data_IF_111012140694
#
_entry.id   IF_111012140694
#
_cell.length_a   1.000
_cell.length_b   1.000
_cell.length_c   1.000
_cell.angle_alpha   90.00
_cell.angle_beta   90.00
_cell.angle_gamma   90.00
#
_symmetry.space_group_name_H-M   'P 1'
#
loop_
_entity.id
_entity.type
_entity.pdbx_description
1 polymer ?
#
# COMPACT_ATOMS: atom_id res chain seq x y z
N UNK A 1 9.35 10.05 17.17
CA UNK A 1 8.87 10.61 16.76
C UNK A 1 7.41 10.62 17.14
N UNK A 2 6.31 11.85 17.09
CA UNK A 2 5.29 12.31 17.12
C UNK A 2 4.58 11.81 16.03
N UNK A 3 3.57 10.94 15.74
CA UNK A 3 2.06 10.53 15.00
C UNK A 3 1.29 11.57 14.81
N UNK A 4 1.25 12.12 16.30
CA UNK A 4 -0.22 13.07 16.16
C UNK A 4 -0.21 14.23 16.91
N UNK A 5 -0.57 15.57 16.26
CA UNK A 5 -0.77 16.46 17.51
C UNK A 5 -2.12 17.24 17.13
N UNK A 6 -3.18 17.53 18.71
CA UNK A 6 -4.21 18.35 18.03
C UNK A 6 -4.50 18.82 19.32
N UNK A 7 -5.67 20.16 18.73
CA UNK A 7 -5.94 20.44 20.06
C UNK A 7 -7.54 20.67 20.36
N UNK A 8 -7.83 20.45 21.32
CA UNK A 8 -9.36 20.24 21.53
C UNK A 8 -9.46 21.72 21.89
N UNK A 9 -8.88 22.42 22.69
CA UNK A 9 -9.08 24.03 22.64
C UNK A 9 -8.07 25.01 23.26
N UNK A 10 -7.76 26.31 23.05
CA UNK A 10 -6.87 26.92 23.57
C UNK A 10 -5.71 25.98 24.30
N UNK A 11 -6.56 25.54 25.75
CA UNK A 11 -5.94 25.40 26.87
C UNK A 11 -5.39 24.14 26.79
N UNK A 12 -6.20 23.02 25.88
CA UNK A 12 -6.21 21.56 25.97
C UNK A 12 -5.65 21.21 24.61
N UNK A 13 -4.34 20.29 24.64
CA UNK A 13 -3.88 19.58 23.36
C UNK A 13 -3.74 17.85 23.98
N UNK A 14 -3.77 17.29 23.07
CA UNK A 14 -3.32 15.91 22.99
C UNK A 14 -2.27 15.46 21.62
N UNK A 15 -1.30 14.53 22.04
CA UNK A 15 -0.22 14.46 21.27
C UNK A 15 -0.22 12.66 21.07
N UNK A 16 0.05 11.75 20.43
CA UNK A 16 0.09 11.00 20.37
C UNK A 16 2.02 10.43 19.90
N UNK A 17 2.51 9.24 20.78
CA UNK A 17 3.69 9.15 20.46
C UNK A 17 3.60 7.33 19.69
N UNK A 18 4.03 7.36 18.35
CA UNK A 18 3.67 5.77 18.28
C UNK A 18 4.72 5.23 16.98
N UNK A 19 6.28 5.03 17.82
CA UNK A 19 7.12 4.24 16.93
C UNK A 19 6.68 3.24 16.54
N UNK A 20 6.76 2.87 15.06
CA UNK A 20 5.92 1.79 14.40
C UNK A 20 6.95 0.69 14.35
N UNK A 21 8.02 0.27 14.81
CA UNK A 21 9.11 -0.74 14.49
C UNK A 21 9.71 -0.62 15.91
N UNK A 22 9.81 0.20 16.57
CA UNK A 22 10.79 -0.16 18.06
C UNK A 22 10.66 -0.01 19.15
N UNK A 23 10.87 -0.83 20.53
CA UNK A 23 9.74 -0.88 21.67
C UNK A 23 9.77 0.06 22.22
N UNK A 24 9.54 1.19 21.98
CA UNK A 24 9.37 2.55 22.28
C UNK A 24 8.13 2.63 24.26
N UNK A 25 9.44 2.45 25.00
CA UNK A 25 8.97 2.80 26.26
C UNK A 25 8.10 4.45 26.43
N UNK A 26 8.09 5.12 25.20
CA UNK A 26 7.07 6.13 25.38
C UNK A 26 6.24 5.89 24.65
N UNK A 27 5.88 5.36 23.72
CA UNK A 27 4.71 5.03 22.45
C UNK A 27 3.14 5.01 23.93
N UNK A 28 2.57 6.04 23.47
CA UNK A 28 1.13 6.63 24.29
C UNK A 28 0.75 7.81 23.52
N UNK A 29 -0.50 7.79 24.31
CA UNK A 29 -1.24 8.76 24.20
C UNK A 29 -1.13 9.87 25.36
N UNK A 30 -0.64 11.02 25.30
CA UNK A 30 -0.45 12.29 25.82
C UNK A 30 -1.63 13.44 25.83
N UNK A 31 -1.55 14.11 27.37
CA UNK A 31 -2.36 15.29 27.34
C UNK A 31 -1.52 16.41 27.86
N UNK A 32 -1.74 17.52 27.51
CA UNK A 32 -1.74 18.38 27.71
C UNK A 32 -2.87 19.51 28.36
N UNK A 33 -2.85 20.20 28.98
CA UNK A 33 -4.18 21.29 29.86
C UNK A 33 -3.30 22.59 30.25
N UNK A 34 -2.18 22.78 29.84
CA UNK A 34 -1.20 24.26 29.16
C UNK A 34 -0.99 24.37 28.35
N UNK A 35 -1.76 23.95 27.25
CA UNK A 35 -0.89 24.27 25.78
C UNK A 35 -1.16 25.59 25.02
N UNK A 36 -1.76 26.69 25.96
CA UNK A 36 -1.39 28.03 25.42
C UNK A 36 -0.03 28.53 26.13
N UNK A 37 0.63 27.41 26.92
CA UNK A 37 2.08 27.96 27.24
C UNK A 37 2.75 27.95 26.50
N UNK A 38 4.23 28.91 26.75
CA UNK A 38 5.29 28.55 26.17
C UNK A 38 6.24 27.63 26.93
N UNK A 39 5.81 27.00 28.07
CA UNK A 39 6.37 26.19 28.53
C UNK A 39 5.40 24.92 28.47
N UNK A 40 4.75 24.60 27.54
CA UNK A 40 4.05 23.50 27.38
C UNK A 40 4.35 21.90 28.24
N UNK A 41 3.74 21.01 28.87
CA UNK A 41 4.17 19.96 29.20
C UNK A 41 2.44 18.97 28.71
N UNK A 42 3.31 17.82 28.46
CA UNK A 42 2.11 16.29 28.45
C UNK A 42 2.32 15.81 29.49
N UNK A 43 1.28 14.94 29.62
CA UNK A 43 1.28 13.78 30.97
C UNK A 43 1.07 12.94 30.10
N UNK A 44 1.20 11.85 30.16
CA UNK A 44 0.86 10.27 29.50
C UNK A 44 -0.29 10.19 30.25
N UNK A 45 -1.07 9.52 29.20
CA UNK A 45 -2.78 9.24 29.66
C UNK A 45 -2.60 7.10 29.67
N UNK A 46 -3.33 6.67 30.53
CA UNK A 46 -4.07 5.51 30.64
C UNK A 46 -5.18 5.55 31.11
N UNK A 47 -5.41 3.96 31.84
CA UNK A 47 -7.06 3.79 32.35
C UNK A 47 -7.79 2.93 30.92
N UNK A 48 -7.33 1.89 30.55
CA UNK A 48 -7.16 1.53 29.70
C UNK A 48 -6.91 0.93 28.22
N UNK A 49 -6.35 1.98 27.92
CA UNK A 49 -5.42 1.86 27.23
C UNK A 49 -4.37 0.90 27.29
N UNK A 50 -3.47 0.20 26.10
CA UNK A 50 -2.40 -0.73 26.17
C UNK A 50 -1.20 -0.45 26.72
N UNK A 51 -0.50 -1.14 27.12
CA UNK A 51 1.02 -0.90 27.75
C UNK A 51 1.76 0.04 26.89
N UNK A 52 2.47 0.69 26.72
CA UNK A 52 3.40 1.24 25.76
C UNK A 52 4.35 1.09 25.25
N UNK A 53 4.20 -0.50 25.55
CA UNK A 53 5.82 -1.28 24.68
C UNK A 53 4.93 -2.57 24.43
N UNK A 54 3.44 -2.00 23.51
CA UNK A 54 2.77 -3.29 22.66
C UNK A 54 2.39 -1.98 21.94
N UNK A 55 2.35 -0.93 22.23
CA UNK A 55 1.58 0.15 20.94
C UNK A 55 2.78 0.68 19.41
N UNK A 56 2.34 0.95 18.42
CA UNK A 56 3.04 1.45 17.86
C UNK A 56 2.59 2.50 17.05
N UNK A 57 2.48 2.54 15.62
CA UNK A 57 1.98 4.12 15.40
C UNK A 57 0.19 3.97 15.86
N UNK A 58 0.00 5.40 16.17
CA UNK A 58 -0.81 6.30 16.76
C UNK A 58 -1.55 6.86 16.18
N UNK A 59 -3.06 7.33 15.91
CA UNK A 59 -3.47 8.09 15.18
C UNK A 59 -5.07 8.46 16.09
N UNK A 60 -4.81 9.53 16.57
CA UNK A 60 -6.20 10.18 17.55
C UNK A 60 -7.09 11.19 16.48
N UNK A 61 -8.31 11.13 16.90
CA UNK A 61 -9.96 11.64 16.82
C UNK A 61 -10.15 12.64 17.98
N UNK A 62 -9.73 13.78 17.65
CA UNK A 62 -11.00 14.64 18.92
C UNK A 62 -12.33 15.18 18.07
N UNK A 63 -13.08 14.69 18.78
CA UNK A 63 -14.46 15.42 18.68
C UNK A 63 -14.89 16.71 18.47
N UNK A 64 -15.09 17.80 17.61
CA UNK A 64 -14.94 18.74 17.31
C UNK A 64 -16.13 19.98 18.46
N UNK A 65 -16.81 18.75 19.26
CA UNK A 65 -17.26 19.10 20.07
C UNK A 65 -16.67 18.72 21.85
N UNK A 66 -15.43 18.36 21.84
CA UNK A 66 -15.01 17.87 22.63
C UNK A 66 -15.05 18.98 23.63
N UNK A 67 -15.45 20.29 24.24
CA UNK A 67 -15.11 21.12 24.91
C UNK A 67 -17.13 20.87 25.89
N UNK A 68 -17.72 20.12 25.35
CA UNK A 68 -19.32 19.63 26.04
C UNK A 68 -19.15 17.88 25.94
N UNK A 69 -18.82 17.30 25.15
CA UNK A 69 -18.81 16.01 25.18
C UNK A 69 -17.82 15.20 25.34
N UNK A 70 -16.15 16.00 25.48
CA UNK A 70 -15.03 15.49 26.28
C UNK A 70 -14.34 14.04 25.41
N UNK A 71 -15.37 13.86 24.14
CA UNK A 71 -15.22 12.67 23.21
C UNK A 71 -13.51 12.63 22.43
N UNK A 72 -12.55 11.30 22.37
CA UNK A 72 -11.73 11.01 21.69
C UNK A 72 -11.62 9.70 21.11
N UNK A 73 -11.45 9.65 20.11
CA UNK A 73 -10.85 8.18 19.42
C UNK A 73 -9.21 7.97 19.41
N UNK A 74 -8.89 6.86 19.26
CA UNK A 74 -7.59 6.75 19.06
C UNK A 74 -7.61 4.98 18.39
N UNK A 75 -6.87 4.97 17.53
CA UNK A 75 -6.14 3.72 17.11
C UNK A 75 -5.16 3.55 16.91
N UNK A 76 -4.52 2.45 17.48
CA UNK A 76 -2.74 2.30 17.62
C UNK A 76 -3.11 1.02 17.21
N UNK A 77 -1.58 1.16 16.67
CA UNK A 77 -0.95 -0.51 15.88
C UNK A 77 -0.26 -1.31 16.76
N UNK A 78 -0.08 -2.37 16.74
CA UNK A 78 0.53 -3.29 17.24
C UNK A 78 2.01 -3.51 17.13
N UNK A 79 2.89 -2.94 18.03
CA UNK A 79 4.60 -3.07 17.63
C UNK A 79 5.08 -4.34 18.02
N UNK A 80 4.25 -5.55 18.44
CA UNK A 80 5.01 -6.54 18.15
C UNK A 80 5.07 -7.68 17.01
N UNK A 81 3.80 -7.02 16.36
CA UNK A 81 4.04 -7.67 14.59
C UNK A 81 4.19 -6.20 13.71
N UNK A 82 5.39 -5.59 14.05
CA UNK A 82 6.03 -4.59 13.65
C UNK A 82 4.58 -3.60 13.06
N UNK A 83 3.85 -3.39 13.52
CA UNK A 83 2.96 -2.25 13.12
C UNK A 83 1.96 -3.01 11.87
N UNK A 84 1.63 -4.17 11.56
CA UNK A 84 1.18 -4.75 10.59
C UNK A 84 -0.12 -4.64 11.04
N UNK A 85 -0.38 -5.18 12.43
CA UNK A 85 -1.94 -5.00 12.91
C UNK A 85 -1.99 -3.85 13.45
N UNK A 86 -3.65 -3.88 14.56
CA UNK A 86 -4.04 -2.69 15.19
C UNK A 86 -4.34 -3.50 16.79
N UNK A 87 -3.80 -3.27 17.76
CA UNK A 87 -4.55 -3.25 19.08
C UNK A 87 -5.63 -3.30 18.97
N UNK A 88 -6.16 -2.15 18.67
CA UNK A 88 -7.72 -1.96 18.28
C UNK A 88 -7.66 -0.29 17.88
N UNK A 89 -9.34 0.08 18.18
CA UNK A 89 -9.46 1.85 18.29
C UNK A 89 -10.00 1.51 19.55
N UNK A 90 -9.97 2.65 20.20
CA UNK A 90 -10.35 2.87 21.58
C UNK A 90 -11.37 4.33 21.60
N UNK A 91 -12.36 4.43 22.54
CA UNK A 91 -12.70 5.38 22.69
C UNK A 91 -13.05 6.19 24.19
N UNK A 92 -12.38 7.80 24.32
CA UNK A 92 -13.07 8.20 25.26
C UNK A 92 -13.75 9.27 25.67
N UNK A 93 -14.77 9.41 26.68
CA UNK A 93 -15.60 10.43 26.74
C UNK A 93 -15.90 11.06 27.73
N UNK A 94 -14.49 11.10 28.75
CA UNK A 94 -13.93 12.12 29.67
C UNK A 94 -12.25 12.51 29.99
N UNK A 95 -12.67 13.11 28.47
CA UNK A 95 -11.23 13.53 28.43
C UNK A 95 -9.99 12.51 28.03
N UNK A 96 -9.89 11.10 27.76
CA UNK A 96 -8.61 10.49 28.08
C UNK A 96 -8.83 10.05 29.62
N UNK A 97 -9.59 10.02 30.13
CA UNK A 97 -9.05 9.69 32.06
C UNK A 97 -9.21 8.66 31.52
N UNK A 98 -10.58 7.87 31.15
CA UNK A 98 -10.29 6.35 30.88
C UNK A 98 -10.66 5.78 29.52
N UNK A 99 -10.55 4.79 28.79
CA UNK A 99 -10.37 4.34 27.67
C UNK A 99 -11.01 2.77 27.39
N UNK A 100 -12.08 2.76 26.41
CA UNK A 100 -12.69 1.89 26.20
C UNK A 100 -12.48 0.94 24.35
N UNK A 101 -11.60 0.08 24.85
CA UNK A 101 -11.58 -0.69 23.28
C UNK A 101 -12.95 -0.92 22.69
N UNK A 102 -13.29 -0.33 21.41
CA UNK A 102 -14.51 -0.83 20.29
C UNK A 102 -14.44 -1.71 19.61
N UNK A 103 -15.70 -2.38 19.07
CA UNK A 103 -15.91 -3.33 18.13
C UNK A 103 -15.12 -3.47 16.95
N UNK A 104 -14.40 -2.28 16.60
CA UNK A 104 -13.58 -2.16 15.26
C UNK A 104 -12.86 -3.00 14.78
N UNK A 105 -13.22 -3.45 13.80
CA UNK A 105 -12.09 -4.88 13.03
C UNK A 105 -10.53 -4.34 12.68
N UNK A 106 -9.62 -4.91 12.81
CA UNK A 106 -8.73 -4.68 12.19
C UNK A 106 -8.52 -4.52 10.42
N UNK A 107 -8.91 -3.36 10.22
CA UNK A 107 -8.48 -2.69 9.02
C UNK A 107 -7.29 -2.58 8.03
N UNK A 108 -6.07 -2.27 9.18
CA UNK A 108 -4.88 -2.23 8.66
C UNK A 108 -4.00 -3.27 7.76
N UNK A 109 -4.63 -3.87 7.75
CA UNK A 109 -4.06 -5.64 7.43
C UNK A 109 -2.61 -5.26 7.15
N UNK A 110 -1.83 -5.79 7.71
CA UNK A 110 -0.13 -5.54 7.25
C UNK A 110 0.38 -4.09 7.27
N UNK A 111 -0.37 -3.39 6.98
CA UNK A 111 0.38 -1.79 7.13
C UNK A 111 -0.39 -0.85 8.20
N UNK A 112 -0.42 -1.35 9.36
CA UNK A 112 -0.35 -0.33 10.49
C UNK A 112 0.24 0.92 10.94
N UNK A 113 1.60 0.67 10.68
CA UNK A 113 2.48 1.55 10.39
C UNK A 113 2.17 3.09 9.15
N UNK A 114 1.34 2.40 8.37
CA UNK A 114 1.24 3.34 6.91
C UNK A 114 0.13 3.85 7.14
N UNK A 115 -0.94 3.23 7.21
CA UNK A 115 -2.20 3.33 7.04
C UNK A 115 -3.25 2.82 8.41
N UNK A 116 -3.52 4.15 8.63
CA UNK A 116 -4.21 4.26 10.34
C UNK A 116 -4.43 5.90 10.66
N UNK A 117 -5.96 5.93 10.39
CA UNK A 117 -6.47 7.13 9.97
C UNK A 117 -7.97 7.05 10.96
N UNK A 118 -8.16 7.62 12.09
CA UNK A 118 -9.04 7.68 12.73
C UNK A 118 -9.66 9.21 12.99
N UNK A 119 -10.82 9.74 12.66
CA UNK A 119 -11.48 10.99 12.53
C UNK A 119 -12.82 10.90 13.25
N UNK A 120 -13.26 12.22 14.12
CA UNK A 120 -14.66 12.26 15.16
C UNK A 120 -15.45 13.20 14.07
N UNK A 121 -16.90 12.94 13.64
CA UNK A 121 -17.47 13.43 12.40
C UNK A 121 -17.80 15.10 13.83
N UNK A 122 -17.96 16.29 12.45
CA UNK A 122 -18.13 17.75 13.38
C UNK A 122 -19.46 17.47 14.36
N UNK A 123 -20.75 16.58 14.35
CA UNK A 123 -21.94 16.46 15.24
C UNK A 123 -21.02 15.84 16.19
N UNK A 124 -19.77 15.73 16.62
CA UNK A 124 -19.84 14.60 17.33
C UNK A 124 -19.78 13.05 18.51
N UNK A 125 -19.93 13.30 19.72
CA UNK A 125 -18.99 11.90 19.95
C UNK A 125 -19.66 10.42 19.61
N UNK A 126 -20.43 10.58 18.81
CA UNK A 126 -21.54 8.84 18.02
C UNK A 126 -20.63 7.97 17.27
N UNK A 127 -20.29 9.52 16.20
CA UNK A 127 -19.90 8.86 14.63
C UNK A 127 -17.87 9.69 14.43
N UNK A 128 -17.75 8.44 13.78
CA UNK A 128 -16.02 8.65 14.12
C UNK A 128 -16.00 7.60 12.86
N UNK A 129 -15.30 8.28 11.81
CA UNK A 129 -14.52 6.88 10.54
C UNK A 129 -13.29 7.15 10.83
N UNK A 130 -12.97 5.47 10.51
CA UNK A 130 -11.33 4.84 10.56
C UNK A 130 -11.37 4.64 9.59
N UNK A 131 -10.37 4.55 9.18
CA UNK A 131 -9.25 3.87 7.74
C UNK A 131 -8.29 3.43 7.96
N UNK A 132 -7.97 2.44 6.98
CA UNK A 132 -6.66 1.69 6.81
C UNK A 132 -6.29 1.12 5.48
N UNK A 133 -5.46 0.44 5.67
CA UNK A 133 -4.78 -0.43 3.85
C UNK A 133 -5.88 -1.31 2.84
N UNK A 134 -6.44 -1.97 3.96
CA UNK A 134 -7.50 -2.98 3.13
C UNK A 134 -7.84 -4.41 4.25
N UNK A 135 -8.59 -5.07 3.72
CA UNK A 135 -9.06 -6.59 4.51
C UNK A 135 -8.80 -7.33 3.54
N UNK A 136 -8.18 -8.44 3.58
CA UNK A 136 -9.20 -9.85 2.40
C UNK A 136 -10.15 -10.59 3.91
N UNK A 137 -11.25 -10.57 3.90
CA UNK A 137 -12.00 -11.15 4.66
C UNK A 137 -12.00 -12.92 4.30
N UNK A 138 -11.35 -14.18 5.27
CA UNK A 138 -11.39 -14.96 4.74
C UNK A 138 -12.67 -16.01 4.99
N UNK A 139 -13.88 -14.86 5.08
CA UNK A 139 -15.24 -15.47 4.89
C UNK A 139 -15.73 -14.91 3.26
N UNK A 140 -15.27 -14.53 2.85
CA UNK A 140 -15.91 -13.55 1.57
C UNK A 140 -17.22 -12.72 1.73
N UNK A 141 -17.35 -12.07 2.67
CA UNK A 141 -18.05 -11.30 3.42
C UNK A 141 -17.35 -9.65 3.70
N UNK A 142 -17.01 -9.10 2.39
CA UNK A 142 -16.53 -8.10 2.69
C UNK A 142 -15.83 -6.94 3.39
N UNK A 143 -14.24 -7.39 2.92
CA UNK A 143 -13.38 -6.02 3.34
C UNK A 143 -13.63 -4.55 3.34
N UNK A 144 -14.14 -3.65 4.49
CA UNK A 144 -13.99 -2.34 4.16
C UNK A 144 -12.86 -2.10 4.76
N UNK A 145 -12.45 -0.69 4.13
CA UNK A 145 -10.92 -0.39 4.53
C UNK A 145 -11.32 1.19 4.91
N UNK A 146 -12.23 1.65 4.86
CA UNK A 146 -13.08 2.46 5.29
C UNK A 146 -14.26 2.18 6.32
N UNK A 147 -14.53 2.64 7.38
CA UNK A 147 -15.58 2.14 8.29
C UNK A 147 -16.04 3.24 9.32
N UNK A 148 -17.15 3.24 9.35
CA UNK A 148 -18.10 4.06 10.44
C UNK A 148 -18.87 3.59 11.58
N UNK A 149 -18.30 4.20 12.79
CA UNK A 149 -19.45 3.95 13.92
C UNK A 149 -20.18 5.10 14.42
N UNK A 150 -21.45 5.20 14.25
CA UNK A 150 -22.81 5.97 14.94
C UNK A 150 -23.08 5.81 16.38
N UNK A 151 -22.61 5.15 16.72
CA UNK A 151 -23.04 4.87 17.98
C UNK A 151 -21.93 4.40 19.52
N UNK A 152 -20.81 5.06 19.09
CA UNK A 152 -19.42 5.38 20.15
C UNK A 152 -18.77 4.50 19.85
N UNK A 153 -18.49 3.71 18.60
CA UNK A 153 -17.61 2.24 18.56
C UNK A 153 -18.16 0.97 19.01
N UNK A 154 -19.78 0.97 19.52
CA UNK A 154 -19.97 -0.35 19.57
C UNK A 154 -20.15 -1.24 18.67
N UNK A 155 -20.60 -0.62 17.14
CA UNK A 155 -20.55 -1.25 16.16
C UNK A 155 -20.13 -0.10 15.11
N UNK A 156 -19.84 -1.41 13.94
CA UNK A 156 -18.93 -0.54 12.97
C UNK A 156 -19.79 -1.20 11.45
N UNK A 157 -19.42 -0.23 10.52
CA UNK A 157 -20.08 -0.62 9.07
C UNK A 157 -19.25 -0.08 7.81
N UNK A 158 -19.00 -0.15 7.08
CA UNK A 158 -18.12 -0.59 5.49
C UNK A 158 -19.01 0.57 5.20
N UNK A 159 -18.28 1.70 4.77
CA UNK A 159 -18.94 3.10 3.72
C UNK A 159 -18.16 2.78 2.74
N UNK A 160 -17.25 1.69 2.21
CA UNK A 160 -17.11 2.11 0.72
C UNK A 160 -17.59 0.30 -0.24
N UNK A 161 -18.22 0.72 -1.18
CA UNK A 161 -18.63 -0.74 -1.39
C UNK A 161 -17.67 -1.69 -1.83
N UNK A 162 -17.67 -2.93 -2.07
CA UNK A 162 -16.90 -4.37 -2.73
C UNK A 162 -16.46 -3.44 -3.71
N UNK A 163 -14.85 -3.42 -3.89
CA UNK A 163 -14.27 -3.24 -5.49
C UNK A 163 -13.54 -4.15 -6.37
N UNK A 164 -13.58 -3.68 -7.49
CA UNK A 164 -12.38 -4.39 -8.08
C UNK A 164 -11.73 -3.04 -7.99
N UNK A 165 -10.24 -3.48 -8.01
CA UNK A 165 -8.88 -2.51 -7.90
C UNK A 165 -8.92 -1.18 -9.15
N UNK A 166 -8.73 -0.52 -8.63
CA UNK A 166 -8.54 0.83 -9.74
C UNK A 166 -9.92 0.88 -10.97
N UNK A 167 -11.46 0.68 -10.27
CA UNK A 167 -12.22 1.71 -10.57
C UNK A 167 -11.92 3.12 -10.13
N UNK A 168 -12.42 3.53 -11.18
CA UNK A 168 -12.53 5.22 -11.30
C UNK A 168 -13.11 6.21 -10.89
N UNK A 169 -14.04 5.47 -10.26
CA UNK A 169 -14.89 6.45 -8.85
C UNK A 169 -15.20 5.56 -7.84
N UNK A 170 -14.22 4.94 -7.23
CA UNK A 170 -14.71 4.32 -6.01
C UNK A 170 -13.13 5.08 -5.28
N UNK A 171 -13.43 5.39 -3.98
CA UNK A 171 -11.66 5.69 -3.33
C UNK A 171 -10.91 4.15 -3.08
N UNK A 172 -9.69 4.68 -3.33
CA UNK A 172 -8.40 3.94 -3.31
C UNK A 172 -8.57 3.55 -1.35
N UNK A 173 -7.55 2.14 -1.78
CA UNK A 173 -7.19 1.83 -0.39
C UNK A 173 -6.14 2.72 0.31
N UNK A 174 -5.62 2.09 1.63
CA UNK A 174 -4.18 2.80 1.85
C UNK A 174 -4.50 4.18 2.06
N UNK A 175 -5.44 3.99 3.74
CA UNK A 175 -6.01 5.91 3.63
C UNK A 175 -5.05 6.48 5.13
N UNK A 176 -4.83 7.57 4.59
CA UNK A 176 -4.02 8.44 5.24
C UNK A 176 -4.47 10.01 5.61
N UNK A 177 -5.59 10.26 5.43
CA UNK A 177 -6.19 11.63 5.94
C UNK A 177 -7.78 11.25 5.65
N UNK A 178 -8.52 11.72 7.23
CA UNK A 178 -10.08 12.27 6.51
C UNK A 178 -10.22 13.72 7.11
N UNK A 179 -10.69 14.43 6.40
CA UNK A 179 -11.35 15.96 6.66
C UNK A 179 -12.77 15.89 6.89
N UNK A 180 -13.04 17.02 7.49
CA UNK A 180 -14.52 16.75 7.57
C UNK A 180 -15.05 18.37 7.29
N UNK A 181 -16.26 18.76 6.65
CA UNK A 181 -16.80 20.10 6.87
C UNK A 181 -18.16 20.37 7.23
N UNK A 182 -18.84 20.95 8.43
CA UNK A 182 -19.91 20.87 8.46
C UNK A 182 -20.32 22.03 7.44
N UNK A 183 -21.60 21.68 6.45
CA UNK A 183 -22.50 22.46 5.37
C UNK A 183 -23.73 22.61 6.24
N UNK A 184 -24.48 23.36 5.47
CA UNK A 184 -25.85 23.77 6.21
C UNK A 184 -26.71 22.50 5.78
N UNK A 185 -26.77 21.77 4.81
CA UNK A 185 -27.09 20.51 4.48
C UNK A 185 -26.73 19.08 4.53
N UNK A 186 -25.88 19.15 5.98
CA UNK A 186 -25.32 17.89 6.61
C UNK A 186 -23.97 17.73 6.41
N UNK A 187 -23.06 16.62 6.61
CA UNK A 187 -21.97 16.64 6.88
C UNK A 187 -20.98 16.33 5.58
N UNK A 188 -20.10 17.17 5.04
CA UNK A 188 -19.06 16.31 4.03
C UNK A 188 -17.60 16.02 4.39
N UNK A 189 -17.37 14.82 3.96
CA UNK A 189 -16.16 14.31 4.39
C UNK A 189 -15.06 13.67 2.88
N UNK A 190 -13.69 14.50 2.86
CA UNK A 190 -12.82 14.21 2.20
C UNK A 190 -11.97 12.96 2.75
N UNK A 191 -11.56 12.36 2.16
CA UNK A 191 -10.66 11.38 2.04
C UNK A 191 -9.49 11.08 1.39
N UNK A 192 -8.19 11.23 2.06
CA UNK A 192 -6.84 11.31 1.19
C UNK A 192 -6.31 9.86 1.35
N UNK A 193 -5.76 9.35 0.73
CA UNK A 193 -5.26 8.12 0.32
C UNK A 193 -4.14 8.00 -1.01
N UNK A 194 -3.43 6.95 -0.85
CA UNK A 194 -2.20 6.72 -2.34
C UNK A 194 -2.97 6.57 -4.05
N UNK A 195 -4.07 6.44 -4.09
CA UNK A 195 -4.47 7.11 -5.43
C UNK A 195 -5.12 8.17 -5.35
N UNK A 196 -5.34 9.52 -4.26
CA UNK A 196 -5.41 10.99 -4.88
C UNK A 196 -6.52 11.01 -3.68
N UNK A 197 -7.70 11.98 -3.71
CA UNK A 197 -8.63 12.47 -2.73
C UNK A 197 -10.15 12.36 -3.29
N UNK A 198 -10.86 11.53 -2.23
CA UNK A 198 -12.28 11.22 -2.86
C UNK A 198 -13.18 12.60 -1.86
N UNK A 199 -14.33 12.40 -1.82
CA UNK A 199 -15.42 13.39 -1.52
C UNK A 199 -16.75 12.53 -0.93
N UNK A 200 -17.29 12.55 -0.39
CA UNK A 200 -18.78 11.99 0.05
C UNK A 200 -19.10 13.31 1.04
N UNK A 201 -20.67 13.50 0.29
CA UNK A 201 -21.48 14.70 0.80
C UNK A 201 -22.34 13.83 1.41
N UNK A 202 -22.75 12.33 1.56
CA UNK A 202 -23.74 11.80 2.39
C UNK A 202 -23.01 10.87 3.79
N UNK A 203 -21.95 11.43 4.19
CA UNK A 203 -21.38 10.97 5.36
C UNK A 203 -22.33 10.24 6.39
N UNK A 204 -22.94 11.24 7.00
CA UNK A 204 -24.24 10.93 7.76
C UNK A 204 -25.25 10.11 7.42
N UNK A 205 -25.49 9.20 6.60
CA UNK A 205 -26.41 8.58 5.59
C UNK A 205 -26.51 7.65 6.57
N UNK A 206 -27.71 6.88 6.86
CA UNK A 206 -28.41 5.79 7.16
C UNK A 206 -28.25 4.65 6.25
N UNK A 207 -28.40 5.13 4.60
CA UNK A 207 -28.33 4.18 3.58
C UNK A 207 -26.85 4.18 3.17
N UNK A 208 -26.12 2.20 3.27
CA UNK A 208 -24.84 2.30 2.81
C UNK A 208 -24.87 1.29 1.73
N UNK A 209 -23.78 1.45 0.37
CA UNK A 209 -22.40 2.01 1.09
C UNK A 209 -23.01 3.57 0.79
N UNK A 210 -21.71 4.72 1.22
CA UNK A 210 -22.03 6.02 1.07
C UNK A 210 -21.90 6.14 -0.43
N UNK A 211 -21.93 7.36 -1.00
CA UNK A 211 -21.81 7.50 -2.05
C UNK A 211 -20.15 8.40 -2.69
N UNK A 212 -19.50 8.16 -3.45
CA UNK A 212 -18.00 8.45 -3.46
C UNK A 212 -17.99 9.90 -5.22
N UNK A 213 -17.07 10.17 -4.73
CA UNK A 213 -16.88 11.48 -6.21
C UNK A 213 -15.11 11.37 -5.64
N UNK A 214 -14.66 11.09 -7.04
CA UNK A 214 -12.91 11.05 -7.24
C UNK A 214 -13.10 12.47 -7.59
N UNK A 215 -12.13 13.42 -6.70
CA UNK A 215 -11.49 14.41 -6.89
C UNK A 215 -10.51 14.76 -7.38
N UNK A 216 -9.55 13.57 -8.09
CA UNK A 216 -7.90 13.54 -9.11
C UNK A 216 -8.94 14.41 -10.02
N UNK A 217 -7.88 15.89 -10.25
CA UNK A 217 -7.84 16.60 -11.15
C UNK A 217 -7.45 15.87 -12.78
N UNK A 218 -8.38 15.97 -13.97
CA UNK A 218 -7.83 15.48 -15.00
C UNK A 218 -6.64 16.31 -15.61
N UNK A 219 -6.21 17.10 -15.38
CA UNK A 219 -5.53 18.13 -15.86
C UNK A 219 -3.93 17.37 -15.10
N UNK A 220 -3.81 17.07 -14.13
CA UNK A 220 -2.63 17.08 -13.22
C UNK A 220 -3.07 15.25 -13.17
N UNK A 221 -2.03 14.69 -14.15
CA UNK A 221 -2.28 13.26 -14.55
C UNK A 221 -0.36 12.81 -13.93
N UNK A 222 -0.57 13.00 -12.35
CA UNK A 222 0.80 12.50 -12.16
C UNK A 222 1.16 11.33 -11.67
N UNK A 223 1.31 10.27 -12.54
CA UNK A 223 1.71 8.35 -12.24
C UNK A 223 2.80 8.38 -12.01
N UNK A 224 3.54 8.17 -10.89
CA UNK A 224 4.79 7.59 -10.41
C UNK A 224 4.74 6.22 -11.46
N UNK A 225 5.92 6.21 -12.12
CA UNK A 225 6.13 4.59 -12.87
C UNK A 225 7.06 4.91 -12.16
N UNK A 226 7.25 3.58 -11.52
CA UNK A 226 8.62 2.76 -11.35
C UNK A 226 9.84 2.55 -12.76
N UNK A 227 11.33 2.41 -12.30
CA UNK A 227 11.96 2.38 -13.27
C UNK A 227 11.89 0.67 -14.38
N UNK A 228 12.20 0.61 -15.12
CA UNK A 228 12.15 -0.68 -16.35
C UNK A 228 10.84 -0.62 -17.04
N UNK A 229 9.99 0.34 -17.21
CA UNK A 229 9.17 0.33 -18.71
C UNK A 229 9.85 -0.36 -19.92
N UNK A 230 8.92 -0.77 -20.43
CA UNK A 230 9.14 -1.76 -21.86
C UNK A 230 8.38 -1.29 -22.70
N UNK A 231 9.09 -1.60 -24.00
CA UNK A 231 8.57 -0.57 -25.37
C UNK A 231 8.19 -1.65 -26.16
N UNK A 232 7.33 -1.77 -27.13
CA UNK A 232 6.64 -2.99 -27.86
C UNK A 232 8.30 -2.78 -29.16
N UNK A 233 9.01 -4.05 -29.65
CA UNK A 233 9.91 -4.13 -30.53
C UNK A 233 9.81 -3.52 -31.79
N UNK A 234 8.46 -4.04 -32.36
CA UNK A 234 8.14 -2.92 -33.44
C UNK A 234 7.02 -2.03 -33.52
N UNK A 235 6.65 -1.26 -32.54
CA UNK A 235 6.26 0.25 -32.55
C UNK A 235 6.08 0.57 -30.99
N UNK A 236 6.13 1.67 -31.33
CA UNK A 236 6.49 2.71 -30.13
C UNK A 236 4.84 3.15 -30.11
N UNK A 237 3.94 2.63 -30.29
CA UNK A 237 2.86 3.11 -29.80
C UNK A 237 2.46 1.67 -28.83
N UNK A 238 2.86 0.99 -28.50
CA UNK A 238 3.06 0.10 -27.51
C UNK A 238 3.95 0.08 -26.49
N UNK A 239 3.11 0.14 -25.18
CA UNK A 239 4.52 -0.35 -23.99
C UNK A 239 4.05 -0.08 -22.59
N UNK A 240 4.27 -0.90 -22.23
CA UNK A 240 4.40 -1.60 -20.76
C UNK A 240 5.03 -0.96 -19.75
N UNK A 241 4.04 -0.67 -18.54
CA UNK A 241 4.91 0.24 -16.92
C UNK A 241 4.40 -0.15 -15.67
N UNK A 242 5.09 -0.28 -14.89
CA UNK A 242 4.08 -0.53 -13.87
C UNK A 242 4.47 0.76 -12.66
N UNK A 243 3.13 0.98 -12.18
CA UNK A 243 2.68 2.34 -11.37
C UNK A 243 2.74 1.74 -9.92
N UNK A 244 3.37 2.82 -8.75
CA UNK A 244 3.31 2.70 -7.22
C UNK A 244 1.80 2.60 -7.12
N UNK A 245 1.27 1.86 -6.65
CA UNK A 245 0.18 1.42 -5.69
C UNK A 245 -1.38 1.76 -6.77
N UNK A 246 -1.40 1.28 -8.24
CA UNK A 246 -2.06 1.29 -9.17
C UNK A 246 -1.77 0.65 -10.07
N UNK A 247 -1.22 -0.89 -9.88
CA UNK A 247 -0.73 -1.17 -10.59
C UNK A 247 0.03 -1.43 -12.33
N UNK A 248 -0.02 -2.40 -12.95
CA UNK A 248 0.45 -2.14 -14.10
C UNK A 248 -0.18 -2.14 -15.65
N UNK A 249 0.45 -0.75 -16.17
CA UNK A 249 0.18 0.22 -17.07
C UNK A 249 0.26 -0.11 -18.69
N UNK A 250 -0.67 -0.01 -19.37
CA UNK A 250 -0.13 -0.93 -20.87
C UNK A 250 -1.04 1.07 -21.43
N UNK A 251 0.23 1.42 -22.26
CA UNK A 251 -0.17 2.51 -23.32
C UNK A 251 -0.50 1.55 -24.73
N UNK A 252 -1.39 1.96 -25.17
CA UNK A 252 -1.72 1.59 -26.53
C UNK A 252 -2.51 2.47 -27.21
N UNK A 253 -1.83 3.56 -28.23
CA UNK A 253 -2.42 4.81 -28.78
C UNK A 253 -3.35 4.17 -30.02
N UNK A 254 -3.50 2.87 -30.28
CA UNK A 254 -4.52 2.96 -30.88
C UNK A 254 -5.70 2.85 -30.75
N UNK A 255 -5.70 1.88 -29.39
CA UNK A 255 -6.99 2.44 -28.34
C UNK A 255 -7.41 3.06 -27.51
N UNK A 256 -6.05 3.82 -26.66
CA UNK A 256 -6.35 4.08 -26.28
C UNK A 256 -6.39 5.82 -25.96
N UNK A 257 -5.29 6.04 -27.48
CA UNK A 257 -4.49 7.65 -27.97
C UNK A 257 -3.48 7.93 -26.49
N UNK A 258 -3.17 8.88 -26.01
CA UNK A 258 -2.58 9.20 -25.29
C UNK A 258 -2.36 8.69 -24.00
N UNK A 259 -3.45 7.88 -23.45
CA UNK A 259 -3.75 7.75 -22.08
C UNK A 259 -3.28 6.37 -21.53
N UNK A 260 -2.20 6.29 -20.48
CA UNK A 260 -2.18 4.91 -20.00
C UNK A 260 -3.29 4.31 -19.32
N UNK A 261 -3.46 2.80 -19.45
CA UNK A 261 -4.75 2.07 -18.60
C UNK A 261 -4.30 1.21 -17.82
N UNK A 262 -4.63 0.84 -16.57
CA UNK A 262 -4.40 0.05 -15.51
C UNK A 262 -4.92 -1.55 -16.68
N UNK A 263 -4.50 -2.63 -16.45
CA UNK A 263 -4.52 -3.69 -16.89
C UNK A 263 -5.09 -4.77 -15.87
N UNK A 264 -5.23 -4.30 -15.04
CA UNK A 264 -5.89 -4.90 -13.55
C UNK A 264 -5.34 -6.02 -12.94
N UNK A 265 -3.76 -5.82 -13.30
CA UNK A 265 -2.77 -6.62 -12.76
C UNK A 265 -1.66 -5.74 -11.69
N UNK A 266 -1.59 -6.68 -10.52
CA UNK A 266 -1.12 -6.50 -9.39
C UNK A 266 -1.87 -5.27 -8.45
N UNK A 267 -1.20 -5.19 -7.65
CA UNK A 267 -1.54 -3.73 -6.76
C UNK A 267 0.14 -2.61 -6.77
N UNK A 268 1.12 -2.66 -6.74
CA UNK A 268 2.06 -2.26 -7.39
C UNK A 268 2.29 -3.18 -8.31
N UNK A 269 2.29 -2.38 -9.83
CA UNK A 269 2.95 -3.11 -11.27
C UNK A 269 4.60 -2.20 -10.69
N UNK A 270 5.33 -3.15 -10.94
CA UNK A 270 7.13 -2.58 -10.80
C UNK A 270 7.32 -2.51 -12.44
N UNK A 271 8.57 -3.33 -11.89
CA UNK A 271 8.96 -3.75 -13.26
C UNK A 271 8.69 -4.56 -14.28
N UNK A 272 8.65 -3.86 -16.20
CA UNK A 272 7.86 -4.78 -16.80
C UNK A 272 9.15 -5.53 -17.99
N UNK A 273 8.81 -6.52 -19.01
CA UNK A 273 9.57 -6.57 -19.56
C UNK A 273 8.73 -7.63 -20.77
N UNK A 274 9.28 -7.12 -22.02
CA UNK A 274 8.34 -7.84 -23.30
C UNK A 274 9.36 -8.82 -24.02
N UNK A 275 9.11 -9.94 -24.34
CA UNK A 275 9.80 -10.52 -25.07
C UNK A 275 9.86 -10.02 -26.39
N UNK A 276 11.13 -10.14 -26.97
CA UNK A 276 11.68 -9.66 -28.42
C UNK A 276 11.43 -10.64 -29.49
N UNK A 277 11.44 -11.60 -29.08
CA UNK A 277 10.71 -12.80 -30.10
C UNK A 277 9.23 -13.08 -30.52
N UNK A 278 8.97 -13.43 -29.06
CA UNK A 278 7.38 -13.28 -29.30
C UNK A 278 6.94 -12.18 -28.24
N UNK A 279 6.77 -11.21 -28.81
CA UNK A 279 6.28 -10.00 -28.40
C UNK A 279 4.53 -9.62 -27.84
N UNK A 280 3.96 -10.78 -27.88
CA UNK A 280 2.37 -11.00 -27.04
C UNK A 280 2.67 -11.44 -26.04
N UNK A 281 3.94 -12.33 -25.61
CA UNK A 281 4.47 -12.49 -24.03
C UNK A 281 5.23 -11.61 -23.42
N UNK A 282 4.24 -10.75 -22.39
CA UNK A 282 4.88 -9.61 -21.11
C UNK A 282 4.76 -9.99 -20.19
N UNK A 283 5.78 -9.88 -19.41
CA UNK A 283 6.10 -9.98 -18.13
C UNK A 283 5.73 -9.12 -16.68
N UNK A 284 5.14 -8.91 -15.93
CA UNK A 284 5.23 -7.52 -15.31
C UNK A 284 6.06 -8.63 -13.61
N UNK A 285 6.55 -7.37 -13.25
CA UNK A 285 7.07 -7.82 -11.83
C UNK A 285 6.10 -7.24 -10.98
N UNK A 286 5.50 -7.60 -9.74
CA UNK A 286 4.11 -6.73 -8.82
C UNK A 286 5.02 -6.20 -8.31
N UNK A 287 5.64 -6.64 -6.89
CA UNK A 287 6.11 -6.33 -6.14
C UNK A 287 7.14 -7.53 -5.80
N UNK A 288 8.56 -7.73 -4.69
CA UNK A 288 9.27 -8.43 -4.58
C UNK A 288 9.70 -9.51 -5.47
N UNK A 289 9.00 -10.58 -5.15
CA UNK A 289 8.96 -11.68 -6.09
C UNK A 289 7.95 -12.16 -6.79
N UNK A 290 6.95 -11.86 -6.72
CA UNK A 290 5.82 -12.27 -7.34
C UNK A 290 6.02 -11.42 -8.82
N UNK A 291 5.89 -12.85 -9.58
CA UNK A 291 5.59 -12.00 -11.04
C UNK A 291 4.62 -12.74 -11.71
N UNK A 292 3.54 -11.76 -13.03
CA UNK A 292 2.58 -12.07 -13.17
C UNK A 292 3.14 -12.37 -15.22
N UNK A 293 2.52 -12.97 -15.80
CA UNK A 293 2.66 -13.07 -17.29
C UNK A 293 1.55 -13.04 -18.12
N UNK A 294 1.37 -12.26 -19.05
CA UNK A 294 0.43 -12.48 -20.20
C UNK A 294 1.00 -12.69 -21.42
N UNK A 295 0.12 -14.03 -22.22
CA UNK A 295 1.00 -14.74 -23.47
C UNK A 295 -0.22 -13.87 -24.67
N UNK A 296 -1.08 -12.89 -24.63
CA UNK A 296 -1.95 -12.22 -25.24
C UNK A 296 -1.64 -10.31 -25.41
N UNK A 297 -0.27 -10.35 -25.20
CA UNK A 297 -0.03 -9.09 -25.71
C UNK A 297 -0.59 -8.06 -24.33
N UNK A 298 -0.61 -8.75 -23.27
CA UNK A 298 -0.77 -7.64 -21.69
C UNK A 298 -1.76 -6.86 -22.23
N UNK A 299 -3.04 -7.61 -22.62
CA UNK A 299 -4.83 -6.75 -22.56
C UNK A 299 -4.67 -6.93 -21.51
N UNK A 300 -5.92 -6.38 -20.36
CA UNK A 300 -6.14 -6.19 -19.52
C UNK A 300 -7.13 -7.20 -18.95
N UNK A 301 -6.33 -7.82 -17.50
CA UNK A 301 -7.30 -9.38 -17.09
C UNK A 301 -6.38 -10.40 -18.12
N UNK A 302 -5.53 -10.40 -18.82
CA UNK A 302 -4.83 -11.62 -19.38
C UNK A 302 -3.88 -12.03 -18.53
N UNK A 303 -3.61 -11.42 -17.96
CA UNK A 303 -2.02 -12.06 -16.59
C UNK A 303 -2.19 -13.01 -15.98
N UNK A 304 -1.52 -13.83 -16.05
CA UNK A 304 -1.28 -14.91 -14.82
C UNK A 304 -0.49 -15.27 -14.02
N UNK A 305 -0.35 -15.49 -12.62
CA UNK A 305 0.59 -15.71 -11.85
C UNK A 305 1.91 -16.22 -12.68
N UNK A 306 3.30 -15.88 -12.40
CA UNK A 306 3.89 -17.06 -12.95
C UNK A 306 5.27 -17.06 -12.34
N UNK A 307 5.22 -16.99 -10.97
CA UNK A 307 6.15 -17.48 -9.40
C UNK A 307 6.78 -19.22 -9.52
N UNK A 308 6.32 -20.06 -10.42
CA UNK A 308 6.59 -21.77 -10.25
C UNK A 308 7.82 -21.32 -10.41
N UNK A 309 8.58 -22.06 -8.77
CA UNK A 309 10.29 -22.38 -9.29
C UNK A 309 11.43 -21.65 -8.37
N UNK A 310 10.51 -19.88 -8.20
CA UNK A 310 10.80 -19.09 -7.43
C UNK A 310 10.57 -19.59 -5.90
N UNK A 311 12.44 -19.54 -4.95
CA UNK A 311 11.74 -19.87 -3.41
C UNK A 311 11.53 -18.51 -2.93
N UNK A 312 10.21 -18.22 -2.36
CA UNK A 312 9.65 -17.42 -1.53
C UNK A 312 10.60 -16.99 -0.58
N UNK A 313 11.50 -17.64 0.27
CA UNK A 313 12.45 -17.44 1.43
C UNK A 313 13.40 -16.67 0.82
N UNK A 314 13.89 -16.71 -0.42
CA UNK A 314 14.82 -15.32 -1.07
C UNK A 314 14.14 -13.98 -0.46
N UNK A 315 15.58 -13.00 0.11
CA UNK A 315 14.90 -11.66 -0.21
C UNK A 315 15.16 -11.22 -1.54
N UNK A 316 14.38 -10.49 -1.73
CA UNK A 316 14.26 -9.79 -3.23
C UNK A 316 13.83 -7.99 -2.97
N UNK A 317 14.49 -7.69 -3.85
CA UNK A 317 13.64 -5.61 -4.23
C UNK A 317 12.57 -5.61 -4.31
N UNK A 318 12.07 -4.53 -3.59
CA UNK A 318 10.97 -4.04 -3.91
C UNK A 318 9.94 -4.11 -5.20
N UNK A 319 11.33 -3.39 -6.45
CA UNK A 319 11.29 -2.85 -7.72
C UNK A 319 12.72 -4.07 -7.89
N UNK A 320 12.34 -5.56 -8.10
CA UNK A 320 13.07 -6.82 -8.48
C UNK A 320 13.59 -6.46 -10.12
N UNK A 321 14.76 -6.55 -10.34
CA UNK A 321 15.78 -6.31 -11.70
C UNK A 321 14.52 -8.03 -12.23
N UNK A 322 13.84 -7.57 -13.57
CA UNK A 322 13.36 -8.51 -14.57
C UNK A 322 13.49 -8.10 -16.49
N UNK A 323 14.21 -9.13 -16.65
CA UNK A 323 14.59 -8.76 -18.14
C UNK A 323 14.39 -9.91 -19.26
N UNK A 324 14.02 -9.86 -20.13
CA UNK A 324 13.97 -10.96 -20.66
C UNK A 324 15.25 -10.73 -22.36
N UNK A 325 15.38 -12.11 -22.52
CA UNK A 325 16.31 -12.78 -23.55
C UNK A 325 16.46 -11.75 -24.65
N UNK A 326 16.75 -10.98 -25.41
CA UNK A 326 16.49 -10.39 -26.67
C UNK A 326 16.73 -11.45 -27.61
N UNK A 327 17.74 -12.23 -27.82
CA UNK A 327 17.66 -13.27 -28.90
C UNK A 327 17.04 -14.87 -28.83
N UNK A 328 16.55 -14.84 -27.62
CA UNK A 328 15.58 -15.94 -27.40
C UNK A 328 13.77 -16.17 -26.89
N UNK A 329 12.76 -16.95 -27.74
CA UNK A 329 11.44 -16.60 -27.35
C UNK A 329 11.38 -17.63 -25.84
N UNK A 330 10.47 -16.84 -25.25
CA UNK A 330 10.01 -17.14 -23.66
C UNK A 330 11.06 -17.21 -22.67
N UNK A 331 11.89 -16.36 -22.93
CA UNK A 331 13.32 -16.47 -21.88
C UNK A 331 13.50 -15.25 -21.39
N UNK A 332 13.37 -15.33 -19.97
CA UNK A 332 13.49 -13.92 -19.35
C UNK A 332 14.10 -14.30 -18.07
N UNK A 333 14.71 -13.55 -17.30
CA UNK A 333 15.62 -14.06 -15.91
C UNK A 333 14.92 -12.79 -15.04
N UNK A 334 15.39 -12.89 -14.08
CA UNK A 334 14.42 -12.23 -12.15
C UNK A 334 15.45 -12.53 -11.71
N UNK A 335 15.75 -11.18 -10.76
CA UNK A 335 16.72 -11.31 -9.54
C UNK A 335 16.14 -10.88 -8.03
N UNK A 336 16.14 -12.12 -7.37
CA UNK A 336 16.70 -12.13 -6.11
C UNK A 336 17.80 -12.09 -5.30
N UNK A 337 18.27 -12.65 -4.33
CA UNK A 337 19.42 -12.96 -3.97
C UNK A 337 20.00 -13.84 -4.92
N UNK A 338 19.24 -14.62 -6.09
CA UNK A 338 19.96 -15.11 -6.51
C UNK A 338 19.22 -14.93 -8.20
N UNK A 339 19.42 -15.09 -9.33
CA UNK A 339 19.24 -14.83 -10.83
C UNK A 339 18.36 -16.47 -10.99
N UNK A 340 17.31 -16.01 -11.40
CA UNK A 340 16.21 -17.16 -11.66
C UNK A 340 16.32 -16.78 -13.56
N UNK A 341 15.98 -18.13 -14.46
CA UNK A 341 15.70 -17.92 -15.04
C UNK A 341 14.47 -19.04 -15.62
N UNK A 342 13.46 -18.31 -16.60
CA UNK A 342 12.13 -19.00 -17.46
C UNK A 342 12.92 -19.15 -18.96
N UNK A 343 12.41 -20.35 -19.42
CA UNK A 343 12.52 -20.21 -21.06
C UNK A 343 11.30 -21.12 -21.70
N UNK A 344 10.12 -20.71 -20.72
CA UNK A 344 9.06 -22.05 -21.17
C UNK A 344 8.01 -20.42 -20.60
N UNK A 345 8.36 -18.53 -21.11
CA UNK A 345 6.70 -17.74 -20.54
C UNK A 345 6.51 -17.85 -19.17
N UNK A 346 7.69 -17.84 -18.47
CA UNK A 346 7.02 -17.89 -16.68
C UNK A 346 6.68 -19.54 -16.41
N UNK A 347 6.10 -20.37 -16.60
CA UNK A 347 5.78 -21.60 -16.42
C UNK A 347 6.10 -21.83 -15.09
N UNK A 348 7.35 -22.13 -15.67
CA UNK A 348 8.80 -22.94 -14.16
C UNK A 348 10.01 -21.79 -14.75
N UNK A 349 10.70 -21.62 -13.52
CA UNK A 349 11.31 -20.57 -13.25
C UNK A 349 12.89 -21.51 -12.69
N UNK A 350 14.24 -21.44 -12.74
CA UNK A 350 14.85 -22.04 -12.33
C UNK A 350 16.26 -21.24 -11.86
N UNK A 351 16.91 -21.62 -10.82
CA UNK A 351 17.38 -20.67 -10.23
C UNK A 351 19.27 -21.30 -10.96
N UNK A 352 19.89 -20.12 -11.82
CA UNK A 352 20.96 -19.90 -12.43
C UNK A 352 22.49 -20.13 -11.35
N UNK A 353 22.10 -19.53 -10.17
CA UNK A 353 22.96 -18.96 -9.13
C UNK A 353 22.49 -19.55 -7.90
N UNK A 354 23.54 -19.74 -7.28
CA UNK A 354 23.58 -19.47 -5.50
C UNK A 354 23.22 -18.35 -4.92
N UNK A 355 22.93 -18.12 -3.98
CA UNK A 355 22.98 -16.79 -3.30
C UNK A 355 24.43 -15.55 -3.73
N UNK A 356 24.07 -15.19 -4.37
CA UNK A 356 24.98 -13.77 -4.77
C UNK A 356 25.14 -12.72 -3.80
N UNK A 357 23.79 -12.76 -2.72
CA UNK A 357 24.35 -11.63 -1.96
C UNK A 357 23.75 -12.68 -0.73
N UNK A 358 23.33 -12.03 0.41
CA UNK A 358 23.42 -13.09 1.62
C UNK A 358 21.89 -12.87 2.18
N UNK A 359 21.33 -11.65 1.49
CA UNK A 359 19.45 -11.14 2.21
C UNK A 359 19.52 -10.44 3.54
N UNK A 360 20.42 -10.06 4.29
CA UNK A 360 20.47 -9.41 5.41
C UNK A 360 20.68 -8.48 4.78
N UNK A 361 19.41 -7.33 6.10
CA UNK A 361 18.95 -6.07 6.14
C UNK A 361 18.57 -5.65 4.42
N UNK A 362 17.89 -6.51 3.59
CA UNK A 362 16.94 -5.84 2.29
C UNK A 362 18.11 -6.29 1.60
N UNK A 363 19.52 -6.67 1.63
CA UNK A 363 19.89 -6.65 0.33
C UNK A 363 20.04 -8.12 -0.55
N UNK A 364 19.75 -7.01 -1.66
CA UNK A 364 19.46 -8.06 -3.05
C UNK A 364 19.74 -7.61 -4.17
N UNK A 365 19.53 -8.08 -5.40
CA UNK A 365 19.86 -7.88 -6.39
C UNK A 365 18.98 -6.61 -6.98
N UNK A 366 19.62 -5.59 -8.18
CA UNK A 366 18.67 -4.23 -8.02
C UNK A 366 19.07 -4.37 -9.59
N UNK A 367 19.92 -4.59 -10.67
CA UNK A 367 19.96 -4.44 -11.46
C UNK A 367 20.24 -6.39 -12.69
N UNK A 368 19.73 -6.63 -13.90
CA UNK A 368 19.97 -7.18 -14.76
C UNK A 368 20.38 -6.48 -16.26
N UNK A 369 21.20 -7.21 -16.24
CA UNK A 369 21.16 -6.95 -18.19
C UNK A 369 21.73 -8.31 -18.93
N UNK A 370 21.19 -8.90 -20.12
CA UNK A 370 21.40 -9.67 -20.76
C UNK A 370 21.80 -9.05 -21.85
N UNK A 371 23.24 -9.88 -22.60
CA UNK A 371 23.62 -9.87 -23.84
C UNK A 371 23.17 -10.29 -25.17
N UNK A 372 22.78 -10.30 -26.07
CA UNK A 372 22.31 -11.17 -27.19
C UNK A 372 22.85 -12.45 -27.42
N UNK A 373 22.29 -13.28 -26.95
CA UNK A 373 23.20 -14.63 -28.01
C UNK A 373 23.27 -14.49 -29.42
N UNK A 374 24.88 -14.31 -29.45
CA UNK A 374 25.64 -14.34 -30.77
C UNK A 374 26.01 -16.01 -30.79
N UNK A 375 25.52 -16.64 -30.09
CA UNK A 375 25.53 -18.56 -30.42
C UNK A 375 25.67 -19.43 -29.09
N UNK A 376 24.12 -19.48 -29.34
CA UNK A 376 23.48 -20.50 -28.29
C UNK A 376 23.72 -20.66 -26.60
N UNK A 377 23.84 -19.48 -26.16
CA UNK A 377 24.21 -19.26 -24.94
C UNK A 377 24.05 -17.43 -24.72
N UNK A 378 23.78 -17.03 -24.02
CA UNK A 378 23.49 -15.63 -23.57
C UNK A 378 24.25 -15.06 -22.22
N UNK A 379 25.22 -13.71 -22.28
CA UNK A 379 25.38 -13.51 -21.07
C UNK A 379 24.54 -12.40 -20.27
N UNK A 380 24.83 -12.75 -18.83
CA UNK A 380 23.70 -12.38 -18.23
C UNK A 380 24.38 -11.92 -16.96
N UNK A 381 24.47 -10.55 -16.65
CA UNK A 381 25.26 -9.62 -15.39
C UNK A 381 23.93 -9.53 -14.70
N UNK A 382 24.07 -9.20 -13.41
CA UNK A 382 23.76 -8.62 -12.19
C UNK A 382 24.45 -8.08 -11.53
N UNK A 383 23.64 -6.58 -10.81
CA UNK A 383 24.04 -6.32 -9.91
C UNK A 383 23.28 -6.18 -8.48
N UNK A 384 24.05 -5.40 -7.52
CA UNK A 384 23.06 -5.52 -6.15
C UNK A 384 23.49 -4.20 -5.55
N UNK A 385 22.54 -3.84 -4.56
CA UNK A 385 22.49 -2.66 -3.66
C UNK A 385 23.59 -2.25 -2.68
N UNK A 386 24.17 -3.52 -2.32
CA UNK A 386 25.72 -3.66 -2.33
C UNK A 386 26.77 -3.00 -2.53
N UNK A 387 26.52 -2.56 -3.64
CA UNK A 387 27.57 -2.28 -4.93
C UNK A 387 28.37 -3.31 -6.03
N UNK A 388 28.03 -4.53 -5.87
CA UNK A 388 29.01 -5.51 -6.79
C UNK A 388 27.67 -5.76 -7.89
N UNK A 389 29.03 -6.39 -8.65
CA UNK A 389 28.35 -6.96 -10.38
C UNK A 389 28.95 -8.40 -10.54
N UNK A 390 27.93 -9.40 -11.04
CA UNK A 390 28.63 -10.48 -11.53
C UNK A 390 27.94 -10.95 -12.94
N UNK A 391 28.67 -11.83 -13.25
CA UNK A 391 28.58 -12.18 -15.21
C UNK A 391 28.34 -14.25 -15.06
N UNK A 392 27.64 -14.02 -15.82
CA UNK A 392 27.64 -15.72 -16.61
C UNK A 392 27.67 -15.66 -17.93
N UNK A 393 28.58 -16.16 -18.47
CA UNK A 393 29.07 -15.98 -19.67
C UNK A 393 29.02 -16.90 -21.00
N UNK A 394 28.28 -18.02 -20.39
CA UNK A 394 27.94 -19.28 -21.47
C UNK A 394 26.17 -19.98 -20.60
N UNK A 395 25.56 -19.21 -20.40
CA UNK A 395 24.27 -19.18 -20.06
C UNK A 395 22.95 -19.98 -21.53
N UNK A 396 23.10 -20.75 -20.92
CA UNK A 396 21.95 -21.96 -21.70
C UNK A 396 20.83 -22.06 -21.41
N UNK A 397 19.40 -22.44 -22.37
CA UNK A 397 18.58 -22.31 -21.66
C UNK A 397 18.27 -23.80 -20.22
N UNK A 398 17.43 -23.04 -19.55
CA UNK A 398 17.35 -24.53 -18.66
C UNK A 398 18.54 -24.98 -18.14
N UNK A 399 19.59 -24.82 -17.57
CA UNK A 399 20.36 -25.53 -17.23
C UNK A 399 21.24 -24.36 -15.78
N UNK A 400 20.63 -25.22 -14.73
CA UNK A 400 21.34 -24.25 -13.47
C UNK A 400 22.89 -24.67 -13.20
#
# INVERSE_FOLDING_TARGET
>A
MATFVGFASSTVAFAALGNPFNNATMNGVYKSTNASSCSLTFSALSGGLPASSAMGRIDIGISPLFASDSTLYASIADVSTQSSTNLGVFVSTDGGTSWTKTTAPDICQQQCWYDNVIKVDPNGRNFAFFGGSSVADPTGTQPGYVIRTTNGGTSWSTVIPNLLPGSAGLPHVDNHAIAFVKLSTGVRMYLGNDGGIWRTDDAESTTLPLTWMNLNDSLLTLTQFYPALSIHPSSQGIAFAGAQDNGSQIYDQAVNGTAWTDNNTCGDGTGTAIDNVIPSTVFVACNGDNVAVSVTNGVASSYAPAGNGINLADNANFVPPMVTDPGAANTAYLGTTKVYQTVNAGTNWTALSGDLVNGARFDSLTALGVAPMSSASSVVYAGADTGQVFVATNVTAGTG
#
